data_IF_574913570942
#
_entry.id   IF_574913570942
#
_cell.length_a   1.000
_cell.length_b   1.000
_cell.length_c   1.000
_cell.angle_alpha   90.00
_cell.angle_beta   90.00
_cell.angle_gamma   90.00
#
_symmetry.space_group_name_H-M   'P 1'
#
loop_
_entity.id
_entity.type
_entity.pdbx_description
1 polymer ?
#
# COMPACT_ATOMS: atom_id res chain seq x y z
N UNK A 1 -25.94 -6.50 -14.05
CA UNK A 1 -24.22 -5.43 -13.57
C UNK A 1 -24.13 -6.33 -12.87
N UNK A 2 -22.96 -7.15 -12.96
CA UNK A 2 -22.03 -7.91 -11.89
C UNK A 2 -21.55 -6.75 -10.80
N UNK A 3 -21.66 -6.49 -9.76
CA UNK A 3 -21.08 -5.75 -8.60
C UNK A 3 -19.78 -7.13 -8.19
N UNK A 4 -18.61 -6.73 -8.70
CA UNK A 4 -17.84 -7.63 -8.36
C UNK A 4 -18.09 -7.61 -6.76
N UNK A 5 -18.11 -8.86 -5.81
CA UNK A 5 -17.95 -9.29 -4.59
C UNK A 5 -16.69 -9.01 -3.98
N UNK A 6 -16.12 -8.31 -3.30
CA UNK A 6 -14.68 -7.98 -2.54
C UNK A 6 -14.80 -8.64 -1.45
N UNK A 7 -13.90 -9.77 -1.33
CA UNK A 7 -13.50 -10.50 -0.24
C UNK A 7 -11.88 -10.54 0.05
N UNK A 8 -11.59 -10.68 1.68
CA UNK A 8 -10.26 -10.37 1.83
C UNK A 8 -9.97 -11.67 2.26
N UNK A 9 -8.43 -11.91 1.98
CA UNK A 9 -8.31 -13.52 2.45
C UNK A 9 -6.57 -13.08 3.25
N UNK A 10 -6.77 -13.99 4.18
CA UNK A 10 -5.29 -13.91 4.54
C UNK A 10 -4.23 -14.70 3.43
N UNK A 11 -3.34 -13.84 3.36
CA UNK A 11 -2.12 -14.87 2.18
C UNK A 11 -1.23 -15.65 3.47
N UNK A 12 -1.23 -16.94 2.77
CA UNK A 12 -0.36 -17.88 3.25
C UNK A 12 1.11 -18.06 2.72
N UNK A 13 1.72 -18.94 3.59
CA UNK A 13 3.21 -18.88 2.89
C UNK A 13 3.51 -19.18 1.23
N UNK A 14 2.75 -19.71 0.83
CA UNK A 14 2.53 -20.13 -0.81
C UNK A 14 1.98 -19.19 -1.52
N UNK A 15 1.23 -18.62 -0.82
CA UNK A 15 0.74 -17.21 -1.45
C UNK A 15 1.39 -16.02 -1.78
N UNK A 16 2.84 -15.87 -0.96
CA UNK A 16 3.43 -14.65 -1.08
C UNK A 16 4.74 -14.45 -2.16
N UNK A 17 4.93 -15.20 -3.13
CA UNK A 17 5.95 -15.34 -4.28
C UNK A 17 5.32 -14.50 -5.12
N UNK A 18 3.51 -14.86 -5.49
CA UNK A 18 2.52 -14.11 -6.63
C UNK A 18 2.19 -12.99 -6.20
N UNK A 19 1.57 -12.51 -4.70
CA UNK A 19 1.56 -11.29 -3.89
C UNK A 19 2.46 -10.27 -4.11
N UNK A 20 3.94 -10.34 -4.04
CA UNK A 20 4.87 -10.03 -3.88
C UNK A 20 5.34 -9.21 -5.36
N UNK A 21 5.54 -10.31 -6.22
CA UNK A 21 5.41 -9.91 -7.66
C UNK A 21 4.24 -8.66 -8.28
N UNK A 22 3.09 -9.21 -8.03
CA UNK A 22 1.81 -8.50 -8.41
C UNK A 22 1.96 -7.10 -7.50
N UNK A 23 2.38 -6.96 -6.13
CA UNK A 23 2.68 -5.63 -5.73
C UNK A 23 3.36 -5.04 -6.24
N UNK A 24 4.56 -5.27 -6.65
CA UNK A 24 6.08 -5.16 -7.37
C UNK A 24 5.84 -4.37 -8.90
N UNK A 25 5.02 -5.13 -9.54
CA UNK A 25 4.17 -4.92 -11.17
C UNK A 25 3.42 -3.35 -10.70
N UNK A 26 2.48 -3.46 -10.11
CA UNK A 26 1.48 -2.36 -9.53
C UNK A 26 2.32 -0.80 -9.51
N UNK A 27 3.70 -1.56 -8.49
CA UNK A 27 4.46 -0.13 -7.82
C UNK A 27 4.98 0.37 -9.01
N UNK A 28 5.34 -0.47 -9.83
CA UNK A 28 6.42 -0.35 -11.26
C UNK A 28 6.30 0.69 -11.75
N UNK A 29 4.46 0.69 -12.50
CA UNK A 29 3.89 1.55 -13.42
C UNK A 29 4.20 2.95 -13.12
N UNK A 30 4.04 3.35 -11.89
CA UNK A 30 4.00 4.68 -11.92
C UNK A 30 5.52 5.04 -11.42
N UNK A 31 6.31 4.50 -11.15
CA UNK A 31 7.60 4.56 -11.09
C UNK A 31 8.56 4.83 -12.53
N UNK A 32 8.04 4.05 -13.58
CA UNK A 32 8.18 4.06 -14.76
C UNK A 32 7.94 5.10 -15.45
N UNK A 33 6.77 5.29 -15.33
CA UNK A 33 6.03 6.46 -15.84
C UNK A 33 6.67 7.78 -15.31
N UNK A 34 7.18 8.13 -14.40
CA UNK A 34 7.61 9.25 -13.91
C UNK A 34 9.59 9.09 -13.90
N UNK A 35 10.37 8.16 -13.99
CA UNK A 35 11.69 8.17 -13.81
C UNK A 35 12.58 7.03 -14.90
N UNK A 36 11.72 6.34 -15.70
CA UNK A 36 11.49 5.55 -17.11
C UNK A 36 12.34 4.16 -16.32
N UNK A 37 12.83 3.30 -17.01
CA UNK A 37 12.88 1.71 -16.71
C UNK A 37 13.85 1.44 -15.16
N UNK A 38 13.06 1.07 -15.24
CA UNK A 38 13.69 0.17 -13.70
C UNK A 38 15.35 -0.53 -13.99
N UNK A 39 16.34 -0.26 -13.77
CA UNK A 39 17.46 -0.87 -13.85
C UNK A 39 18.18 -1.70 -12.64
N UNK A 40 17.90 -1.26 -11.45
CA UNK A 40 18.22 -1.77 -10.25
C UNK A 40 17.50 -3.02 -9.32
N UNK A 41 16.36 -3.01 -10.14
CA UNK A 41 15.38 -4.18 -9.35
C UNK A 41 14.43 -4.01 -9.23
N UNK A 42 13.51 -4.42 -8.61
CA UNK A 42 11.82 -4.00 -8.34
C UNK A 42 12.20 -3.02 -7.25
N UNK A 43 11.16 -2.59 -7.15
CA UNK A 43 10.43 -1.51 -6.32
C UNK A 43 8.85 -1.67 -5.47
N UNK A 44 8.75 -2.36 -4.09
CA UNK A 44 10.27 -2.45 -2.96
C UNK A 44 10.67 -3.73 -3.51
N UNK A 45 11.67 -3.77 -3.08
CA UNK A 45 12.65 -5.17 -2.94
C UNK A 45 11.91 -5.81 -2.21
N UNK A 46 12.44 -7.28 -2.73
CA UNK A 46 12.19 -8.61 -2.21
C UNK A 46 12.13 -8.30 -1.21
N UNK A 47 13.69 -8.11 -0.82
CA UNK A 47 14.16 -7.60 0.76
C UNK A 47 13.49 -6.91 1.99
N UNK A 48 13.28 -5.60 1.01
CA UNK A 48 12.28 -4.94 2.20
C UNK A 48 10.84 -5.13 2.14
N UNK A 49 10.30 -6.23 1.12
CA UNK A 49 8.50 -6.70 1.47
C UNK A 49 8.80 -7.86 2.49
N UNK A 50 9.84 -8.73 2.59
CA UNK A 50 9.78 -9.63 3.30
C UNK A 50 10.44 -9.13 4.74
N UNK A 51 11.03 -7.67 4.62
CA UNK A 51 11.27 -7.66 6.24
C UNK A 51 9.83 -7.11 6.79
N UNK A 52 8.98 -6.52 5.89
CA UNK A 52 7.77 -6.03 6.67
C UNK A 52 6.96 -6.70 6.87
N UNK A 53 6.84 -7.90 5.70
CA UNK A 53 5.81 -9.34 6.19
C UNK A 53 6.16 -10.10 7.34
N UNK A 54 7.24 -9.76 7.45
CA UNK A 54 7.52 -10.80 8.96
C UNK A 54 7.98 -9.79 10.32
N UNK A 55 7.35 -8.64 10.04
CA UNK A 55 6.74 -8.06 11.73
C UNK A 55 6.14 -8.51 12.20
N UNK A 56 6.15 -8.33 13.56
CA UNK A 56 4.95 -8.55 14.35
C UNK A 56 4.16 -7.68 14.03
N UNK A 57 2.47 -8.09 14.29
CA UNK A 57 1.29 -7.76 14.43
C UNK A 57 1.28 -7.07 12.70
N UNK A 58 2.02 -7.28 11.71
CA UNK A 58 1.50 -7.58 10.25
C UNK A 58 0.84 -8.69 9.76
N UNK A 59 -0.26 -8.36 9.15
CA UNK A 59 -0.92 -9.03 8.19
C UNK A 59 -1.01 -8.89 6.47
N UNK A 60 -0.70 -9.67 6.33
CA UNK A 60 -0.66 -10.02 4.31
C UNK A 60 -2.25 -10.23 4.05
N UNK A 61 -3.00 -9.50 3.23
CA UNK A 61 -3.94 -9.78 2.87
C UNK A 61 -3.95 -9.80 1.27
N UNK A 62 -4.52 -11.00 0.85
CA UNK A 62 -5.36 -10.55 -1.12
C UNK A 62 -6.45 -10.55 -0.69
N UNK A 63 -6.60 -9.34 -1.79
CA UNK A 63 -7.83 -8.87 -2.08
C UNK A 63 -8.43 -9.65 -3.61
N UNK A 64 -9.71 -10.43 -3.36
CA UNK A 64 -10.40 -10.99 -4.15
C UNK A 64 -11.63 -10.48 -4.86
N UNK A 65 -11.78 -10.19 -6.22
CA UNK A 65 -12.88 -9.76 -6.87
C UNK A 65 -13.53 -11.21 -7.36
N UNK A 66 -14.90 -11.85 -6.68
CA UNK A 66 -15.48 -12.57 -7.26
C UNK A 66 -14.51 -14.12 -7.15
N UNK A 67 -14.34 -14.24 -6.38
CA UNK A 67 -13.14 -15.30 -5.85
C UNK A 67 -11.53 -15.25 -6.95
N UNK A 68 -11.11 -14.04 -7.68
CA UNK A 68 -10.57 -13.99 -8.18
C UNK A 68 -9.20 -12.97 -7.77
N UNK A 69 -7.88 -13.24 -7.57
CA UNK A 69 -7.11 -12.31 -7.30
C UNK A 69 -7.00 -10.34 -8.15
N UNK A 70 -6.89 -9.47 -7.29
CA UNK A 70 -7.45 -8.69 -8.23
C UNK A 70 -6.40 -7.45 -7.32
N UNK A 71 -5.60 -7.56 -6.22
CA UNK A 71 -5.00 -6.99 -5.45
C UNK A 71 -4.62 -7.38 -3.82
N UNK A 72 -3.92 -6.46 -3.26
CA UNK A 72 -3.60 -7.03 -1.80
C UNK A 72 -3.33 -5.72 -0.77
N UNK A 73 -3.04 -6.29 0.25
CA UNK A 73 -2.47 -4.99 0.96
C UNK A 73 -1.49 -5.76 2.20
N UNK A 74 -1.25 -4.95 2.94
CA UNK A 74 -0.29 -5.15 3.82
C UNK A 74 -0.48 -4.20 5.15
N UNK A 75 -1.18 -4.58 5.95
CA UNK A 75 -1.42 -3.95 7.01
C UNK A 75 -0.38 -3.87 8.20
N UNK A 76 -0.49 -3.10 9.29
CA UNK A 76 0.20 -3.23 10.72
C UNK A 76 -1.33 -3.57 11.80
N UNK A 77 -1.45 -3.83 12.33
CA UNK A 77 -2.32 -3.65 13.49
C UNK A 77 -2.04 -3.58 14.83
N UNK A 78 -2.38 -2.70 15.76
CA UNK A 78 -1.53 -2.21 17.17
C UNK A 78 -3.47 -2.66 17.76
N UNK A 79 -3.38 -3.64 18.11
CA UNK A 79 -4.21 -4.11 19.38
C UNK A 79 -4.57 -3.45 20.84
N UNK A 80 -3.67 -2.81 21.39
CA UNK A 80 -3.27 -1.81 22.60
C UNK A 80 -3.84 -0.58 22.44
N UNK A 81 -3.32 0.00 20.86
CA UNK A 81 -3.92 1.60 20.61
C UNK A 81 -4.55 1.57 19.87
N UNK A 82 -4.88 0.98 18.65
CA UNK A 82 -5.69 1.16 17.91
C UNK A 82 -5.27 2.15 16.76
N UNK A 83 -3.86 2.17 16.57
CA UNK A 83 -3.58 2.67 15.43
C UNK A 83 -2.86 2.07 14.74
N UNK A 84 -3.06 1.70 13.67
CA UNK A 84 -2.86 0.77 12.59
C UNK A 84 -2.48 1.25 11.32
N UNK A 85 -1.95 1.07 10.44
CA UNK A 85 -0.90 1.60 9.18
C UNK A 85 -1.26 0.44 8.28
N UNK A 86 -1.53 1.42 7.16
CA UNK A 86 -1.31 0.51 5.81
C UNK A 86 -0.27 0.78 5.42
N UNK A 87 0.40 -0.61 5.35
CA UNK A 87 2.17 -0.25 4.65
C UNK A 87 2.07 -0.47 3.08
N UNK A 88 1.26 -1.42 2.44
CA UNK A 88 1.32 -1.59 0.98
C UNK A 88 -0.44 -1.65 1.01
N UNK A 89 -0.79 -0.92 -0.71
CA UNK A 89 -1.85 -1.57 -0.73
C UNK A 89 -2.00 -1.50 -2.36
N UNK A 90 -2.29 -1.89 -2.94
CA UNK A 90 -2.58 -2.21 -4.49
C UNK A 90 -3.52 -2.94 -5.20
N UNK A 91 -4.03 -2.37 -6.30
CA UNK A 91 -4.90 -3.01 -7.52
C UNK A 91 -3.70 -3.35 -8.69
N UNK A 92 -4.06 -4.91 -9.25
CA UNK A 92 -3.46 -5.60 -9.80
C UNK A 92 -3.29 -4.76 -11.38
N UNK A 93 -1.91 -4.86 -11.80
CA UNK A 93 -2.00 -4.59 -13.26
C UNK A 93 -3.24 -4.86 -14.15
N UNK A 94 -4.11 -4.49 -14.61
CA UNK A 94 -5.20 -4.85 -15.48
C UNK A 94 -6.76 -5.18 -14.85
N UNK A 95 -6.80 -5.00 -13.98
CA UNK A 95 -7.96 -5.29 -13.24
C UNK A 95 -8.48 -3.41 -12.29
N UNK A 96 -7.99 -2.20 -12.49
CA UNK A 96 -8.38 -0.93 -13.02
C UNK A 96 -9.24 -0.92 -13.63
N UNK A 97 -10.09 0.41 -13.02
CA UNK A 97 -10.88 1.01 -13.49
C UNK A 97 -12.77 0.69 -13.09
N UNK A 98 -12.85 -0.06 -12.18
CA UNK A 98 -14.09 -0.63 -11.88
C UNK A 98 -14.22 -0.11 -10.36
N UNK A 99 -14.00 0.63 -9.83
CA UNK A 99 -14.07 1.11 -8.67
C UNK A 99 -13.37 0.17 -7.14
N UNK A 100 -12.36 -0.99 -7.69
CA UNK A 100 -12.10 -2.19 -7.15
C UNK A 100 -11.29 -1.83 -5.58
N UNK A 101 -10.24 -0.06 -5.94
CA UNK A 101 -9.46 0.23 -5.04
C UNK A 101 -10.62 0.38 -3.94
N UNK A 102 -11.31 1.17 -4.23
CA UNK A 102 -12.54 2.34 -3.08
C UNK A 102 -13.03 0.67 -2.37
N UNK A 103 -13.44 -0.28 -2.88
CA UNK A 103 -14.45 -1.41 -2.14
C UNK A 103 -13.42 -2.03 -1.76
N UNK A 104 -12.56 -2.09 -2.03
CA UNK A 104 -10.57 -3.16 -1.10
C UNK A 104 -10.46 -1.94 0.18
N UNK A 105 -10.45 -0.96 -0.40
CA UNK A 105 -10.68 -0.50 1.20
C UNK A 105 -11.47 -0.03 2.28
N UNK A 106 -12.45 -0.02 1.93
CA UNK A 106 -13.89 0.07 2.63
C UNK A 106 -14.27 -1.70 3.37
N UNK A 107 -13.65 -2.72 2.59
CA UNK A 107 -13.79 -4.19 3.80
C UNK A 107 -12.02 -4.09 4.14
N UNK A 108 -11.79 -3.27 4.23
CA UNK A 108 -10.41 -3.52 4.99
C UNK A 108 -10.40 -2.63 6.19
N UNK A 109 -11.57 -1.58 6.22
CA UNK A 109 -11.62 -0.86 6.92
C UNK A 109 -12.80 -1.48 8.19
N UNK A 110 -13.92 -2.37 7.50
CA UNK A 110 -15.21 -3.05 8.09
C UNK A 110 -14.07 -4.37 8.79
N UNK A 111 -13.28 -4.60 8.15
CA UNK A 111 -12.43 -6.04 8.94
C UNK A 111 -11.89 -5.51 10.45
N UNK A 112 -11.53 -4.45 10.15
CA UNK A 112 -10.77 -4.05 11.69
C UNK A 112 -11.70 -2.76 12.05
N UNK A 113 -12.81 -3.21 12.60
CA UNK A 113 -13.83 -1.75 13.05
C UNK A 113 -13.57 -1.08 14.87
N UNK A 114 -12.39 -1.81 15.47
CA UNK A 114 -11.76 -1.07 16.51
C UNK A 114 -10.72 0.22 16.34
N UNK A 115 -10.24 0.07 15.25
CA UNK A 115 -9.12 0.79 14.65
C UNK A 115 -9.72 2.33 14.74
N UNK A 116 -8.81 2.87 15.86
CA UNK A 116 -8.98 4.46 15.63
C UNK A 116 -8.82 5.81 14.79
N UNK A 117 -7.27 5.03 14.53
CA UNK A 117 -6.64 5.59 12.74
C UNK A 117 -5.66 4.72 12.46
N UNK A 118 -5.89 5.08 11.10
CA UNK A 118 -5.50 4.44 9.91
C UNK A 118 -4.28 5.54 9.25
N UNK A 119 -2.77 4.93 9.02
CA UNK A 119 -1.65 5.58 9.01
C UNK A 119 -1.65 5.10 7.31
N UNK A 120 -0.98 5.94 6.19
CA UNK A 120 -0.79 5.13 5.53
C UNK A 120 0.24 6.35 4.75
N UNK A 121 1.97 6.13 4.06
CA UNK A 121 2.59 6.53 3.48
C UNK A 121 2.70 6.67 1.94
N UNK A 122 3.13 7.79 1.58
CA UNK A 122 3.03 8.01 -0.27
C UNK A 122 4.19 8.62 -0.60
N UNK A 123 5.10 7.91 -1.54
CA UNK A 123 5.71 8.92 -2.16
C UNK A 123 5.29 10.10 -3.40
N UNK A 124 5.70 11.17 -3.15
CA UNK A 124 5.41 12.97 -3.80
C UNK A 124 4.77 12.76 -5.15
N UNK A 125 5.81 11.62 -5.68
CA UNK A 125 5.55 11.25 -7.16
C UNK A 125 4.35 10.33 -7.68
N UNK A 126 3.85 9.77 -6.95
CA UNK A 126 2.80 9.34 -6.89
C UNK A 126 1.12 9.86 -6.96
N UNK A 127 0.90 10.30 -7.46
CA UNK A 127 -0.40 11.22 -7.64
C UNK A 127 -1.49 10.59 -7.60
N UNK A 128 -1.71 9.48 -8.33
CA UNK A 128 -2.72 8.80 -7.99
C UNK A 128 -3.41 8.50 -6.99
N UNK A 129 -2.08 7.95 -6.46
CA UNK A 129 -2.58 7.16 -4.74
C UNK A 129 -2.97 8.32 -3.79
N UNK A 130 -1.69 9.92 -4.08
CA UNK A 130 -2.17 10.89 -3.52
C UNK A 130 -4.35 11.18 -3.47
N UNK A 131 -4.70 11.18 -4.70
CA UNK A 131 -5.69 11.28 -5.20
C UNK A 131 -6.51 10.76 -4.09
N UNK A 132 -6.18 9.14 -4.36
CA UNK A 132 -6.77 8.08 -3.89
C UNK A 132 -6.95 8.01 -2.15
N UNK A 133 -6.13 8.06 -1.49
CA UNK A 133 -6.14 8.23 -0.58
C UNK A 133 -6.85 9.56 0.28
N UNK A 134 -6.67 10.80 0.03
CA UNK A 134 -7.46 11.84 0.10
C UNK A 134 -8.65 12.32 -0.48
N UNK A 135 -8.92 12.09 -1.27
CA UNK A 135 -10.31 12.07 -1.98
C UNK A 135 -11.06 11.06 -2.18
N UNK A 136 -10.83 10.05 -2.23
CA UNK A 136 -11.60 8.76 -2.05
C UNK A 136 -11.53 7.72 -0.72
N UNK A 137 -10.27 7.78 -0.82
CA UNK A 137 -10.40 7.14 1.33
C UNK A 137 -10.71 8.16 2.78
N UNK A 138 -10.76 9.47 2.20
CA UNK A 138 -11.08 10.01 3.08
C UNK A 138 -9.47 10.70 3.94
N UNK A 139 -8.33 10.26 3.24
CA UNK A 139 -7.24 10.08 4.16
C UNK A 139 -7.05 11.73 4.23
N UNK A 140 -5.82 12.51 5.59
CA UNK A 140 -5.49 13.77 5.12
C UNK A 140 -4.12 13.72 5.51
N UNK A 141 -3.57 14.80 4.54
CA UNK A 141 -2.08 14.70 4.84
C UNK A 141 -1.80 15.32 5.99
N UNK A 142 -0.78 14.94 7.07
CA UNK A 142 -0.42 14.91 8.40
C UNK A 142 0.78 15.81 8.42
N UNK A 143 1.87 15.02 7.14
CA UNK A 143 3.51 15.39 7.39
C UNK A 143 4.02 15.32 6.12
N UNK A 144 5.18 16.21 5.82
CA UNK A 144 5.33 16.46 4.20
C UNK A 144 7.05 16.17 4.80
N UNK A 145 7.65 15.08 4.00
CA UNK A 145 9.24 14.83 4.24
C UNK A 145 9.74 15.09 2.87
N UNK A 146 11.09 15.82 2.87
CA UNK A 146 11.99 15.72 1.98
C UNK A 146 13.47 15.97 2.70
N UNK A 147 14.30 16.32 1.59
CA UNK A 147 15.75 16.45 2.23
C UNK A 147 15.59 17.23 3.66
N UNK A 148 14.58 18.62 4.06
CA UNK A 148 15.05 19.18 5.31
C UNK A 148 13.99 18.43 6.31
N UNK A 149 13.25 17.43 6.36
CA UNK A 149 12.48 16.75 7.10
C UNK A 149 12.26 15.78 6.26
N UNK A 150 13.72 14.50 7.06
CA UNK A 150 13.61 12.98 5.90
C UNK A 150 12.39 12.30 7.08
N UNK A 151 12.22 11.17 6.06
CA UNK A 151 10.96 10.58 6.86
C UNK A 151 12.13 9.32 7.59
N UNK A 152 11.70 9.13 9.67
CA UNK A 152 12.75 8.90 10.08
C UNK A 152 12.32 6.88 10.24
N UNK A 153 11.38 6.64 9.43
CA UNK A 153 11.12 5.12 8.60
C UNK A 153 11.91 4.65 7.71
N UNK A 154 12.66 5.89 6.62
CA UNK A 154 13.24 5.38 5.61
C UNK A 154 14.52 4.70 6.04
N UNK A 155 14.56 3.30 5.45
CA UNK A 155 16.17 2.62 5.25
C UNK A 155 16.80 3.80 5.19
N UNK A 156 18.49 3.77 5.84
CA UNK A 156 19.36 4.17 5.56
C UNK A 156 20.00 3.33 3.95
N UNK A 157 20.06 4.21 3.23
CA UNK A 157 21.09 3.61 2.06
C UNK A 157 20.03 3.15 0.97
N UNK A 158 18.78 3.08 1.07
CA UNK A 158 17.81 2.58 0.56
C UNK A 158 18.33 4.05 -0.95
N UNK A 159 17.98 3.25 -2.27
CA UNK A 159 18.41 3.65 -3.51
C UNK A 159 17.71 5.40 -4.07
N UNK A 160 18.98 5.46 -4.13
CA UNK A 160 18.29 7.47 -4.41
C UNK A 160 18.18 7.52 -6.25
N UNK A 161 16.79 7.32 -5.88
CA UNK A 161 15.57 7.60 -6.94
C UNK A 161 15.25 9.39 -7.30
N UNK A 162 16.22 9.92 -7.66
CA UNK A 162 15.60 11.39 -7.49
C UNK A 162 14.14 11.79 -7.32
N UNK A 163 13.85 12.30 -6.17
CA UNK A 163 11.95 12.44 -5.90
C UNK A 163 11.67 11.47 -4.83
N UNK A 164 12.06 10.29 -4.50
CA UNK A 164 12.31 9.18 -3.28
C UNK A 164 12.19 9.53 -1.89
N UNK A 165 13.20 10.56 -1.63
CA UNK A 165 12.88 11.14 -0.56
C UNK A 165 11.74 12.70 -0.18
N UNK A 166 11.34 12.60 -0.76
CA UNK A 166 9.81 13.46 -1.05
C UNK A 166 8.78 12.62 -0.86
N UNK A 167 7.80 12.77 0.33
CA UNK A 167 6.67 11.87 0.25
C UNK A 167 5.86 12.15 1.29
N UNK A 168 4.66 11.89 1.77
CA UNK A 168 3.91 12.33 2.70
C UNK A 168 3.24 11.43 3.32
N UNK A 169 3.09 11.62 4.96
CA UNK A 169 2.14 10.72 5.86
C UNK A 169 0.56 11.10 6.42
N UNK A 170 -0.08 10.33 5.73
CA UNK A 170 -1.54 10.39 5.92
C UNK A 170 -2.31 9.63 6.88
N UNK A 171 -3.18 10.34 7.42
CA UNK A 171 -4.08 9.72 8.83
C UNK A 171 -5.18 9.78 8.19
N UNK A 172 -6.09 8.60 9.16
CA UNK A 172 -7.92 8.67 8.69
C UNK A 172 -7.85 8.17 9.99
N UNK A 173 -9.00 9.72 11.02
CA UNK A 173 -9.61 9.00 12.09
C UNK A 173 -10.88 8.85 11.70
N UNK A 174 -11.05 7.52 12.68
CA UNK A 174 -12.41 6.56 12.48
C UNK A 174 -12.74 7.37 13.54
#
# INVERSE_FOLDING_TARGET
>A
MSTDTITLVAAEAHDLPAFKRALQEAFAVAVVETFGPLTDGPIPSDEDLDATIATPGVVTLRVLGDGRDVGGAVVSIDETTHRNSLDFFFISVGSHGRGLGRRAWRAIEQAYPATRVWQTHTPYFEKRNIHFYVNVCGFKIVEFFDARHPDPHRPPGGEEFPGLDEGFRFEKIM
#
